data_IF_563456200161
#
_entry.id   IF_563456200161
#
_cell.length_a   1.000
_cell.length_b   1.000
_cell.length_c   1.000
_cell.angle_alpha   90.00
_cell.angle_beta   90.00
_cell.angle_gamma   90.00
#
_symmetry.space_group_name_H-M   'P 1'
#
loop_
_entity.id
_entity.type
_entity.pdbx_description
1 polymer ?
#
# COMPACT_ATOMS: atom_id res chain seq x y z
N UNK A 1 13.37 -2.76 13.49
CA UNK A 1 12.01 -3.04 12.63
C UNK A 1 12.55 -4.09 11.45
N UNK A 2 11.80 -5.05 11.50
CA UNK A 2 12.22 -6.02 10.26
C UNK A 2 10.92 -5.50 8.74
N UNK A 3 11.87 -5.86 7.91
CA UNK A 3 10.11 -5.24 6.98
C UNK A 3 8.91 -5.93 6.56
N UNK A 4 8.75 -7.44 7.11
CA UNK A 4 7.81 -8.09 7.67
C UNK A 4 6.80 -6.98 8.80
N UNK A 5 7.91 -6.78 9.79
CA UNK A 5 7.15 -6.11 11.18
C UNK A 5 6.52 -4.69 10.07
N UNK A 6 7.14 -4.18 9.01
CA UNK A 6 7.11 -2.75 8.78
C UNK A 6 5.33 -2.78 8.08
N UNK A 7 5.99 -3.97 7.23
CA UNK A 7 4.28 -4.57 6.29
C UNK A 7 3.08 -4.55 7.25
N UNK A 8 3.33 -5.49 7.94
CA UNK A 8 2.18 -5.88 9.50
C UNK A 8 2.35 -4.00 10.31
N UNK A 9 2.53 -3.59 10.30
CA UNK A 9 2.50 -2.36 11.10
C UNK A 9 1.49 -1.24 10.19
N UNK A 10 1.76 -1.19 8.72
CA UNK A 10 0.86 -0.68 7.67
C UNK A 10 -0.13 -0.95 7.33
N UNK A 11 -0.05 -2.91 7.48
CA UNK A 11 -1.16 -3.16 6.81
C UNK A 11 -2.46 -3.23 8.30
N UNK A 12 -1.92 -3.16 9.73
CA UNK A 12 -2.91 -2.83 11.22
C UNK A 12 -3.15 -1.56 10.73
N UNK A 13 -2.50 -0.56 10.76
CA UNK A 13 -3.04 1.11 10.66
C UNK A 13 -3.64 1.46 9.36
N UNK A 14 -4.02 0.37 8.36
CA UNK A 14 -5.13 0.16 7.33
C UNK A 14 -6.35 -0.33 7.81
N UNK A 15 -6.14 -1.02 9.03
CA UNK A 15 -7.59 -2.06 9.38
C UNK A 15 -7.37 -3.07 8.35
N UNK A 16 -6.70 -3.75 8.56
CA UNK A 16 -6.67 -4.55 7.20
C UNK A 16 -6.16 -6.22 8.01
N UNK A 17 -5.50 -5.98 9.60
CA UNK A 17 -5.32 -6.69 10.42
C UNK A 17 -5.97 -7.14 11.74
N UNK A 18 -6.41 -8.20 12.64
CA UNK A 18 -7.06 -7.80 13.57
C UNK A 18 -6.45 -6.64 14.83
N UNK A 19 -7.42 -6.36 15.42
CA UNK A 19 -7.23 -5.10 16.51
C UNK A 19 -6.79 -3.64 15.50
N UNK A 20 -6.59 -3.63 14.20
CA UNK A 20 -7.14 -1.98 13.69
C UNK A 20 -8.41 -1.94 13.23
N UNK A 21 -8.27 -0.45 13.28
CA UNK A 21 -9.45 0.23 13.07
C UNK A 21 -9.65 0.27 11.19
N UNK A 22 -10.77 -0.30 11.00
CA UNK A 22 -11.13 -0.04 9.63
C UNK A 22 -11.27 1.32 8.85
N UNK A 23 -10.55 1.91 7.84
CA UNK A 23 -10.56 3.51 7.97
C UNK A 23 -12.18 3.83 7.03
N UNK A 24 -12.53 4.47 7.05
CA UNK A 24 -13.60 4.81 5.90
C UNK A 24 -12.79 5.07 4.65
N UNK A 25 -13.90 4.86 3.39
CA UNK A 25 -13.59 5.77 2.23
C UNK A 25 -13.76 6.63 1.74
N UNK A 26 -12.40 7.65 1.37
CA UNK A 26 -12.47 8.82 0.90
C UNK A 26 -13.85 9.46 0.18
N UNK A 27 -14.01 8.70 -0.24
CA UNK A 27 -15.46 8.84 -1.62
C UNK A 27 -16.75 8.30 -1.19
N UNK A 28 -16.34 7.27 -0.06
CA UNK A 28 -17.87 6.92 0.35
C UNK A 28 -17.89 6.22 1.94
N UNK A 29 -17.78 7.46 2.34
CA UNK A 29 -17.80 7.39 3.80
C UNK A 29 -18.49 6.28 5.07
N UNK A 30 -19.58 5.69 4.40
CA UNK A 30 -20.17 4.91 4.62
C UNK A 30 -19.52 3.27 4.51
N UNK A 31 -18.36 3.05 3.79
CA UNK A 31 -18.11 1.92 3.08
C UNK A 31 -16.50 2.25 3.86
N UNK A 32 -16.32 1.37 4.54
CA UNK A 32 -14.75 1.04 4.75
C UNK A 32 -13.64 0.42 3.91
N UNK A 33 -12.82 0.34 3.41
CA UNK A 33 -11.17 0.38 2.89
C UNK A 33 -11.10 -0.71 3.22
N UNK A 34 -11.35 -2.14 2.79
CA UNK A 34 -11.00 -2.76 2.82
C UNK A 34 -10.17 -3.20 1.58
N UNK A 35 -9.17 -4.11 1.89
CA UNK A 35 -8.02 -4.39 0.01
C UNK A 35 -8.71 -4.43 -0.94
N UNK A 36 -9.23 -5.05 -1.78
CA UNK A 36 -9.94 -4.92 -2.51
C UNK A 36 -11.51 -3.60 -3.06
N UNK A 37 -11.82 -3.04 -2.08
CA UNK A 37 -12.74 -1.68 -2.42
C UNK A 37 -11.20 -0.29 -2.44
N UNK A 38 -10.05 -0.61 -1.92
CA UNK A 38 -9.22 0.48 -2.74
C UNK A 38 -8.54 0.10 -3.93
N UNK A 39 -8.33 -0.87 -3.90
CA UNK A 39 -8.41 -1.60 -5.39
C UNK A 39 -8.74 -0.86 -6.89
N UNK A 40 -10.16 -1.31 -6.43
CA UNK A 40 -11.66 -0.99 -7.44
C UNK A 40 -12.05 0.44 -7.46
N UNK A 41 -12.30 1.16 -6.39
CA UNK A 41 -12.59 2.76 -5.82
C UNK A 41 -11.46 3.58 -6.27
N UNK A 42 -10.32 3.48 -5.19
CA UNK A 42 -8.89 4.23 -5.27
C UNK A 42 -8.79 3.93 -6.76
N UNK A 43 -8.74 3.14 -7.78
CA UNK A 43 -8.00 2.93 -9.09
C UNK A 43 -6.54 2.86 -8.74
N UNK A 44 -5.97 1.92 -7.72
CA UNK A 44 -4.49 2.09 -7.56
C UNK A 44 -3.81 1.12 -8.54
N UNK A 45 -3.81 0.62 -9.40
CA UNK A 45 -2.92 0.31 -10.07
C UNK A 45 -2.82 1.81 -10.98
N UNK A 46 -4.02 2.05 -11.17
CA UNK A 46 -3.26 3.47 -12.23
C UNK A 46 -2.86 4.58 -11.48
N UNK A 47 -2.90 4.52 -9.94
CA UNK A 47 -2.28 5.88 -8.78
C UNK A 47 -0.42 5.23 -8.60
N UNK A 48 -0.62 3.65 -8.88
CA UNK A 48 0.47 3.30 -8.72
C UNK A 48 1.25 3.11 -9.73
N UNK A 49 0.98 3.45 -11.14
CA UNK A 49 1.84 2.95 -12.57
C UNK A 49 1.76 1.22 -12.38
N UNK A 50 0.76 0.29 -12.16
CA UNK A 50 1.14 -1.52 -11.62
C UNK A 50 0.37 -1.75 -12.87
N UNK A 51 0.82 -2.44 -13.38
CA UNK A 51 -0.34 -3.64 -14.44
C UNK A 51 -1.26 -4.24 -13.57
N UNK A 52 -2.53 -4.25 -13.98
CA UNK A 52 -3.53 -4.97 -13.95
C UNK A 52 -3.41 -6.81 -13.70
N UNK A 53 -2.63 -7.05 -14.08
CA UNK A 53 -1.60 -8.58 -13.43
C UNK A 53 -1.50 -8.52 -12.16
N UNK A 54 -1.42 -7.39 -11.81
CA UNK A 54 -0.85 -7.76 -10.25
C UNK A 54 -2.46 -7.86 -8.97
N UNK A 55 -2.78 -8.81 -8.93
CA UNK A 55 -4.21 -8.70 -8.13
C UNK A 55 -3.97 -7.87 -6.99
N UNK A 56 -2.80 -7.43 -6.19
CA UNK A 56 -3.00 -6.45 -4.88
C UNK A 56 -2.01 -5.97 -5.25
N UNK A 57 -2.12 -4.74 -5.81
CA UNK A 57 -0.77 -3.75 -5.72
C UNK A 57 -0.21 -3.24 -4.61
N UNK A 58 -1.14 -3.54 -3.83
CA UNK A 58 -0.66 -2.42 -2.27
C UNK A 58 0.55 -3.95 -1.70
N UNK A 59 -0.13 -5.14 -1.63
CA UNK A 59 0.39 -5.98 -0.65
C UNK A 59 1.59 -6.09 -1.82
N UNK A 60 1.45 -6.00 -2.81
CA UNK A 60 3.51 -6.06 -3.74
C UNK A 60 4.13 -5.60 -3.17
N UNK A 61 3.88 -3.69 -3.14
CA UNK A 61 4.48 -2.83 -2.83
C UNK A 61 5.51 -3.19 -1.42
N UNK A 62 4.16 -3.14 -0.27
CA UNK A 62 4.56 -3.93 1.06
C UNK A 62 5.69 -4.61 1.53
N UNK A 63 5.09 -6.01 0.57
CA UNK A 63 6.05 -7.06 0.42
C UNK A 63 7.84 -6.31 -0.15
N UNK A 64 7.71 -5.58 -0.76
CA UNK A 64 8.75 -5.03 -1.09
C UNK A 64 9.58 -4.19 -1.24
N UNK A 65 9.08 -3.30 0.25
CA UNK A 65 9.55 -2.06 0.99
C UNK A 65 11.13 -2.12 1.15
N UNK A 66 11.80 -1.57 1.18
CA UNK A 66 13.45 -1.60 1.57
C UNK A 66 13.67 -1.43 2.72
N UNK A 67 14.76 -2.45 3.06
CA UNK A 67 14.97 -2.52 4.71
C UNK A 67 15.86 -1.51 4.90
N UNK A 68 16.35 -0.50 3.95
CA UNK A 68 17.55 0.28 3.82
C UNK A 68 17.03 1.44 4.62
N UNK A 69 17.37 2.04 5.73
CA UNK A 69 18.25 3.10 6.28
C UNK A 69 18.66 4.08 5.32
N UNK A 70 18.03 5.36 5.52
CA UNK A 70 18.68 6.37 4.24
C UNK A 70 20.07 6.45 3.79
N UNK A 71 20.34 5.93 3.09
CA UNK A 71 21.73 6.58 2.06
C UNK A 71 21.16 7.44 1.45
N UNK A 72 22.05 8.41 1.59
CA UNK A 72 21.59 9.95 0.75
C UNK A 72 21.38 9.75 -0.60
N UNK A 73 20.79 10.45 -1.25
CA UNK A 73 20.45 10.37 -2.63
C UNK A 73 20.96 11.09 -3.47
N UNK A 74 21.78 10.10 -3.98
CA UNK A 74 22.33 10.41 -5.65
C UNK A 74 22.19 9.37 -6.74
N UNK A 75 21.36 8.13 -6.04
CA UNK A 75 20.83 6.81 -7.16
C UNK A 75 19.13 6.66 -6.85
N UNK A 76 18.53 7.31 -7.29
CA UNK A 76 17.29 7.66 -7.50
C UNK A 76 16.85 7.62 -8.62
N UNK A 77 17.07 6.15 -9.82
CA UNK A 77 16.68 5.97 -11.15
C UNK A 77 14.81 6.42 -10.90
N UNK A 78 15.14 7.47 -11.87
CA UNK A 78 13.65 8.05 -12.67
C UNK A 78 12.74 6.53 -13.07
N UNK A 79 11.80 6.27 -12.50
CA UNK A 79 10.45 5.98 -13.49
C UNK A 79 9.86 7.23 -13.54
N UNK A 80 10.04 7.50 -15.09
CA UNK A 80 8.98 8.65 -15.47
C UNK A 80 8.07 8.09 -15.86
N UNK A 81 6.77 8.58 -15.95
CA UNK A 81 5.53 8.43 -16.26
C UNK A 81 5.30 8.53 -17.23
#
# INVERSE_FOLDING_TARGET
MTHEERSRCIRWRLGWLPGGAPKPCPYHPNNNLSRRHVISCLNMHRRLCMPKAIADPISFLLNMLPTRTFVPSSIALSWAC
#
